data_IF_639871944658
#
_entry.id   IF_639871944658
#
_cell.length_a   1.000
_cell.length_b   1.000
_cell.length_c   1.000
_cell.angle_alpha   90.00
_cell.angle_beta   90.00
_cell.angle_gamma   90.00
#
_symmetry.space_group_name_H-M   'P 1'
#
loop_
_entity.id
_entity.type
_entity.pdbx_description
1 polymer ?
#
# COMPACT_ATOMS: atom_id res chain seq x y z
N UNK A 1 -37.14 -15.97 -33.37
CA UNK A 1 -35.85 -15.78 -33.83
C UNK A 1 -35.17 -14.22 -33.19
N UNK A 2 -35.91 -13.37 -34.01
CA UNK A 2 -35.38 -12.21 -33.55
C UNK A 2 -35.03 -11.77 -32.34
N UNK A 3 -35.98 -12.35 -31.69
CA UNK A 3 -36.16 -11.95 -29.81
C UNK A 3 -34.50 -12.37 -29.21
N UNK A 4 -34.59 -13.74 -29.58
CA UNK A 4 -33.20 -14.43 -29.28
C UNK A 4 -32.15 -13.54 -29.77
N UNK A 5 -32.16 -12.98 -31.08
CA UNK A 5 -30.54 -11.99 -31.58
C UNK A 5 -30.83 -10.92 -30.77
N UNK A 6 -31.75 -9.87 -30.45
CA UNK A 6 -31.70 -9.00 -29.16
C UNK A 6 -31.65 -9.62 -27.64
N UNK A 7 -31.47 -10.77 -27.49
CA UNK A 7 -31.48 -11.12 -26.43
C UNK A 7 -29.43 -11.60 -26.25
N UNK A 8 -29.17 -12.14 -27.75
CA UNK A 8 -27.80 -12.93 -27.70
C UNK A 8 -26.90 -11.13 -27.71
N UNK A 9 -27.27 -10.24 -28.76
CA UNK A 9 -26.77 -8.35 -28.79
C UNK A 9 -26.69 -8.06 -27.55
N UNK A 10 -27.48 -8.24 -26.60
CA UNK A 10 -27.66 -7.87 -25.28
C UNK A 10 -26.89 -8.13 -24.35
N UNK A 11 -26.57 -9.79 -24.21
CA UNK A 11 -25.91 -10.01 -23.75
C UNK A 11 -24.49 -10.04 -24.04
N UNK A 12 -24.22 -9.76 -25.29
CA UNK A 12 -22.67 -9.40 -25.35
C UNK A 12 -22.11 -7.68 -24.82
N UNK A 13 -22.81 -7.21 -24.45
CA UNK A 13 -22.39 -6.11 -24.01
C UNK A 13 -21.86 -5.94 -22.55
N UNK A 14 -21.99 -7.45 -21.91
CA UNK A 14 -21.72 -7.64 -20.51
C UNK A 14 -20.54 -8.09 -20.66
N UNK A 15 -19.79 -8.63 -21.38
CA UNK A 15 -18.26 -9.78 -21.70
C UNK A 15 -17.46 -9.26 -21.51
N UNK A 16 -17.61 -7.33 -21.63
CA UNK A 16 -16.22 -6.38 -21.60
C UNK A 16 -16.03 -6.18 -20.35
N UNK A 17 -16.74 -6.19 -19.49
CA UNK A 17 -16.49 -5.57 -18.44
C UNK A 17 -15.02 -6.03 -17.45
N UNK A 18 -14.54 -5.37 -16.84
CA UNK A 18 -13.28 -5.93 -16.35
C UNK A 18 -13.16 -6.11 -14.66
N UNK A 19 -13.71 -6.76 -14.27
CA UNK A 19 -14.10 -6.66 -12.21
C UNK A 19 -12.50 -7.48 -11.55
N UNK A 20 -11.62 -8.05 -12.13
CA UNK A 20 -10.49 -8.72 -11.10
C UNK A 20 -9.48 -8.58 -11.15
N UNK A 21 -8.91 -7.58 -11.51
CA UNK A 21 -7.63 -6.84 -11.42
C UNK A 21 -7.56 -6.59 -10.77
N UNK A 22 -5.82 -6.20 -9.90
CA UNK A 22 -5.19 -5.77 -8.80
C UNK A 22 -5.21 -4.04 -8.95
N UNK A 23 -5.78 -3.10 -7.79
CA UNK A 23 -4.96 -1.88 -8.45
C UNK A 23 -3.56 -1.64 -8.74
N UNK A 24 -3.50 -0.72 -9.39
CA UNK A 24 -1.67 -0.63 -9.78
C UNK A 24 -1.47 0.58 -8.79
N UNK A 25 -0.50 0.01 -8.21
CA UNK A 25 0.40 0.64 -7.18
C UNK A 25 1.32 2.23 -8.02
N UNK A 26 1.23 3.32 -8.12
CA UNK A 26 2.09 4.69 -8.63
C UNK A 26 2.66 5.02 -7.94
N UNK A 27 2.70 5.76 -6.31
CA UNK A 27 3.69 5.91 -5.48
C UNK A 27 3.31 6.35 -4.14
N UNK A 28 4.04 6.51 -3.65
CA UNK A 28 3.87 6.94 -1.85
C UNK A 28 4.57 8.38 -2.03
N UNK A 29 3.53 9.74 -1.33
CA UNK A 29 3.92 10.87 -1.33
C UNK A 29 3.20 11.54 -0.16
N UNK A 30 3.29 13.17 -0.13
CA UNK A 30 2.73 13.84 0.94
C UNK A 30 3.11 13.32 2.77
N UNK A 31 4.16 12.80 2.58
CA UNK A 31 4.85 12.21 3.98
C UNK A 31 5.13 13.76 4.53
N UNK A 32 3.85 13.03 6.27
CA UNK A 32 4.25 14.33 7.40
C UNK A 32 4.25 13.76 8.78
N UNK A 33 5.00 14.29 9.34
CA UNK A 33 5.08 13.83 10.93
C UNK A 33 3.27 14.59 11.16
N UNK A 34 2.55 13.53 11.94
CA UNK A 34 1.42 14.12 12.50
C UNK A 34 1.69 13.94 14.05
N UNK A 35 2.09 13.58 15.29
CA UNK A 35 2.44 13.87 16.26
C UNK A 35 3.57 12.79 16.57
N UNK A 36 4.55 13.65 17.75
CA UNK A 36 5.62 13.30 18.36
C UNK A 36 5.78 12.72 20.28
N UNK A 37 5.36 11.45 20.35
CA UNK A 37 5.37 11.27 21.57
C UNK A 37 7.08 10.70 22.25
N UNK A 38 7.00 10.11 23.51
CA UNK A 38 8.29 9.83 24.09
C UNK A 38 8.25 8.75 23.44
N UNK A 39 7.09 7.54 23.24
CA UNK A 39 7.31 6.38 22.94
C UNK A 39 7.07 6.32 21.11
N UNK A 40 6.37 6.80 21.22
CA UNK A 40 6.10 6.92 19.35
C UNK A 40 5.92 8.41 18.80
N UNK A 41 6.64 7.91 17.81
CA UNK A 41 6.59 9.18 16.15
C UNK A 41 5.36 8.55 15.22
N UNK A 42 4.05 9.22 14.93
CA UNK A 42 3.21 9.23 14.05
C UNK A 42 3.84 10.22 12.77
N UNK A 43 3.16 9.21 11.97
CA UNK A 43 3.53 9.68 10.52
C UNK A 43 2.46 9.50 9.63
N UNK A 44 2.28 10.31 8.28
CA UNK A 44 0.93 9.81 7.28
C UNK A 44 1.63 10.29 6.12
N UNK A 45 0.97 9.67 5.53
CA UNK A 45 1.51 10.02 4.22
C UNK A 45 0.26 9.54 3.43
N UNK A 46 0.07 9.44 1.78
CA UNK A 46 -1.18 9.52 0.74
C UNK A 46 0.05 8.36 -0.13
N UNK A 47 -0.89 6.97 -0.40
CA UNK A 47 -0.72 5.85 -1.19
C UNK A 47 -1.55 6.98 -2.78
N UNK A 48 -0.90 5.91 -3.27
CA UNK A 48 -1.60 6.82 -4.67
C UNK A 48 -1.71 5.28 -5.97
N UNK A 49 -2.61 5.10 -6.25
CA UNK A 49 -3.12 4.05 -7.69
C UNK A 49 -4.47 4.21 -8.24
N UNK A 50 -4.49 2.91 -9.14
CA UNK A 50 -5.26 3.07 -10.50
C UNK A 50 -6.06 2.07 -10.03
N UNK A 51 -7.16 1.91 -10.32
CA UNK A 51 -8.15 1.13 -10.73
C UNK A 51 -8.31 0.51 -11.70
N UNK A 52 -7.49 -0.43 -12.88
CA UNK A 52 -8.06 -0.49 -14.29
C UNK A 52 -9.48 -1.45 -14.30
N UNK A 53 -9.97 -1.46 -13.35
CA UNK A 53 -11.68 -2.37 -13.59
C UNK A 53 -12.85 -1.38 -13.66
N UNK A 54 -13.52 -2.17 -14.18
CA UNK A 54 -14.71 -0.92 -14.90
C UNK A 54 -15.59 -1.11 -13.29
N UNK A 55 -15.38 -1.46 -12.39
CA UNK A 55 -16.17 -0.96 -11.46
C UNK A 55 -15.46 -0.88 -10.21
N UNK A 56 -16.29 0.07 -9.12
CA UNK A 56 -15.36 0.34 -7.98
C UNK A 56 -15.27 -0.57 -6.80
N UNK A 57 -14.93 0.15 -5.57
CA UNK A 57 -14.91 -1.01 -4.41
C UNK A 57 -14.63 -0.39 -3.42
N UNK A 58 -13.86 -1.21 -2.67
CA UNK A 58 -13.70 -1.05 -1.16
C UNK A 58 -12.25 -1.56 -0.90
N UNK A 59 -11.07 -0.49 -0.45
CA UNK A 59 -10.11 -1.41 0.15
C UNK A 59 -9.96 -0.88 1.54
N UNK A 60 -9.44 -2.15 2.35
CA UNK A 60 -9.07 -1.47 3.78
C UNK A 60 -7.97 -2.56 3.60
N UNK A 61 -6.60 -2.24 4.42
CA UNK A 61 -5.36 -2.83 4.97
C UNK A 61 -5.80 -2.86 6.48
N UNK A 62 -5.25 -3.73 6.72
CA UNK A 62 -5.32 -3.73 8.89
C UNK A 62 -3.46 -4.71 8.41
N UNK A 63 -2.24 -3.56 9.26
CA UNK A 63 -0.89 -3.80 9.76
C UNK A 63 -0.18 -4.89 7.96
N UNK A 64 0.24 -3.45 7.48
CA UNK A 64 1.24 -3.03 6.53
C UNK A 64 2.84 -2.78 7.31
N UNK A 65 3.27 -4.02 7.11
CA UNK A 65 4.61 -3.21 8.23
C UNK A 65 5.75 -3.31 6.93
N UNK A 66 6.64 -1.89 7.52
CA UNK A 66 7.41 -1.83 6.88
C UNK A 66 8.87 -2.21 7.63
N UNK A 67 10.13 -2.52 6.57
CA UNK A 67 11.35 -2.59 7.18
C UNK A 67 12.56 -2.33 6.46
N UNK A 68 13.17 -1.51 7.22
CA UNK A 68 13.99 -1.50 6.58
C UNK A 68 15.43 -1.98 7.02
N UNK A 69 16.27 -2.40 6.31
CA UNK A 69 16.96 -3.33 6.00
C UNK A 69 16.75 -4.39 6.96
N UNK A 70 15.78 -5.06 6.84
CA UNK A 70 15.33 -6.52 7.51
C UNK A 70 14.64 -6.41 8.90
N UNK A 71 14.76 -4.98 9.46
CA UNK A 71 14.11 -4.58 10.66
C UNK A 71 12.79 -4.05 10.53
N UNK A 72 11.85 -4.63 11.05
CA UNK A 72 10.72 -4.08 11.08
C UNK A 72 10.62 -2.58 11.93
N UNK A 73 10.43 -1.67 11.21
CA UNK A 73 10.63 -0.25 12.00
C UNK A 73 9.05 0.72 12.34
N UNK A 74 7.63 -0.13 11.21
CA UNK A 74 6.40 0.61 11.45
C UNK A 74 5.71 -0.17 11.19
N UNK A 75 4.22 -0.30 11.66
CA UNK A 75 2.56 -0.68 11.15
C UNK A 75 2.40 0.73 10.82
N UNK A 76 1.81 0.17 9.56
CA UNK A 76 0.74 0.95 9.08
C UNK A 76 -0.56 0.68 8.37
N UNK A 77 -1.65 1.54 8.59
CA UNK A 77 -3.01 1.13 8.62
C UNK A 77 -3.54 2.43 7.48
N UNK A 78 -4.26 1.74 7.59
CA UNK A 78 -5.54 2.68 6.59
C UNK A 78 -6.81 2.57 6.98
N UNK A 79 -8.16 3.50 7.07
CA UNK A 79 -9.02 3.36 6.82
C UNK A 79 -9.51 3.03 5.84
N UNK A 80 -10.83 2.26 6.24
CA UNK A 80 -11.46 2.16 4.69
C UNK A 80 -11.86 3.01 3.48
N UNK A 81 -11.65 2.57 2.11
CA UNK A 81 -11.35 3.84 1.24
C UNK A 81 -12.50 2.75 0.46
N UNK A 82 -13.08 4.12 -0.48
CA UNK A 82 -13.85 3.93 -1.53
C UNK A 82 -13.29 4.01 -2.79
N UNK A 83 -13.24 2.60 -3.24
CA UNK A 83 -12.31 2.77 -4.81
C UNK A 83 -13.72 2.97 -5.65
N UNK A 84 -13.00 4.19 -6.53
CA UNK A 84 -13.49 4.58 -8.02
C UNK A 84 -13.20 3.76 -9.15
N UNK A 85 -14.09 3.99 -10.20
CA UNK A 85 -14.10 3.05 -11.54
C UNK A 85 -13.26 3.30 -12.56
N UNK A 86 -12.23 2.62 -13.16
CA UNK A 86 -11.64 3.16 -14.35
C UNK A 86 -11.07 4.71 -13.64
N UNK A 87 -10.44 4.65 -12.41
CA UNK A 87 -9.67 6.04 -12.05
C UNK A 87 -8.74 5.84 -10.89
N UNK A 88 -7.76 6.95 -10.92
CA UNK A 88 -6.91 7.44 -9.73
C UNK A 88 -7.49 7.55 -8.51
N UNK A 89 -6.85 6.95 -7.29
CA UNK A 89 -7.48 7.44 -5.87
C UNK A 89 -5.70 7.11 -5.09
N UNK A 90 -6.39 8.05 -4.07
CA UNK A 90 -4.86 7.89 -3.17
C UNK A 90 -5.97 7.88 -1.65
N UNK A 91 -4.53 6.45 -1.05
CA UNK A 91 -5.22 5.91 0.21
C UNK A 91 -4.27 7.01 1.04
N UNK A 92 -5.13 7.45 2.41
CA UNK A 92 -4.28 7.92 3.45
C UNK A 92 -3.99 6.72 4.11
N UNK A 93 -2.30 6.74 4.55
CA UNK A 93 -1.44 6.07 5.33
C UNK A 93 -0.80 6.40 6.65
N UNK A 94 -1.40 6.12 7.89
CA UNK A 94 -0.69 6.06 8.83
C UNK A 94 0.10 5.84 9.63
N UNK A 95 1.46 5.29 10.04
CA UNK A 95 2.16 5.17 10.22
C UNK A 95 2.78 4.89 12.03
N UNK A 96 2.83 4.04 12.55
CA UNK A 96 3.21 4.11 13.64
C UNK A 96 4.81 3.52 14.13
N UNK A 97 5.65 4.19 14.46
CA UNK A 97 7.06 4.34 14.66
C UNK A 97 7.51 4.09 15.77
N UNK A 98 7.45 2.78 16.32
CA UNK A 98 8.20 3.07 17.88
C UNK A 98 9.47 3.54 18.18
N UNK A 99 9.53 4.71 18.86
CA UNK A 99 10.97 5.40 19.29
C UNK A 99 11.72 4.69 19.47
N UNK A 100 11.50 3.62 20.74
CA UNK A 100 12.43 2.61 20.70
C UNK A 100 13.11 1.82 20.26
N UNK A 101 12.45 1.67 19.11
CA UNK A 101 13.09 0.58 18.25
C UNK A 101 13.95 1.83 16.88
N UNK A 102 13.62 2.95 16.83
CA UNK A 102 14.02 4.11 16.21
C UNK A 102 15.64 3.73 17.02
N UNK A 103 15.80 4.35 18.34
CA UNK A 103 17.01 5.18 19.28
C UNK A 103 17.89 3.98 19.82
N UNK A 104 17.33 2.44 19.34
CA UNK A 104 18.20 1.53 20.53
C UNK A 104 19.47 1.31 19.47
N UNK A 105 20.61 1.77 20.25
CA UNK A 105 21.88 1.93 19.85
C UNK A 105 22.71 0.18 19.71
N UNK A 106 22.12 -0.38 19.49
CA UNK A 106 22.45 -1.50 19.30
C UNK A 106 23.04 -1.75 17.77
N UNK A 107 24.01 -2.58 17.59
CA UNK A 107 24.45 -3.34 16.13
C UNK A 107 23.40 -3.25 15.03
N UNK A 108 22.43 -3.98 16.08
CA UNK A 108 20.94 -4.84 15.88
C UNK A 108 19.81 -3.76 15.29
N UNK A 109 19.99 -2.40 16.29
CA UNK A 109 18.79 -1.23 15.34
C UNK A 109 19.19 -0.75 14.47
N UNK A 110 17.51 0.77 14.53
CA UNK A 110 17.35 1.09 13.27
C UNK A 110 18.73 2.18 12.56
N UNK A 111 18.59 2.80 12.99
CA UNK A 111 20.28 3.62 13.50
C UNK A 111 21.48 3.64 13.16
N UNK A 112 21.80 2.06 13.75
CA UNK A 112 23.24 1.28 13.73
C UNK A 112 23.24 0.68 12.21
N UNK A 113 22.07 0.14 11.74
CA UNK A 113 21.59 -0.65 10.61
C UNK A 113 22.23 0.24 9.35
N UNK A 114 20.75 1.74 9.57
CA UNK A 114 21.21 3.32 8.67
C UNK A 114 22.83 3.77 8.78
N UNK A 115 23.81 3.61 9.67
CA UNK A 115 24.66 4.04 9.51
C UNK A 115 26.19 3.26 9.25
N UNK A 116 25.46 2.01 8.90
CA UNK A 116 25.96 0.87 7.71
C UNK A 116 25.38 1.66 5.73
N UNK A 117 24.69 1.66 5.96
CA UNK A 117 23.69 2.37 4.69
C UNK A 117 24.60 3.40 4.23
N UNK A 118 25.05 4.27 4.88
CA UNK A 118 25.82 5.42 4.80
C UNK A 118 26.70 5.19 3.85
N UNK A 119 27.50 4.17 4.79
CA UNK A 119 28.88 3.59 4.06
C UNK A 119 28.84 2.90 2.81
N UNK A 120 27.60 2.12 2.86
CA UNK A 120 27.09 1.25 1.22
C UNK A 120 26.69 1.93 0.51
N UNK A 121 25.77 3.78 0.84
CA UNK A 121 24.88 3.93 -0.13
C UNK A 121 23.55 3.32 -0.50
N UNK A 122 23.25 2.11 0.67
CA UNK A 122 22.27 1.60 0.03
C UNK A 122 21.02 1.43 1.23
N UNK A 123 19.89 1.90 1.17
CA UNK A 123 18.96 0.54 1.83
C UNK A 123 18.14 0.37 1.40
N UNK A 124 17.46 -0.74 1.85
CA UNK A 124 16.57 -1.80 1.59
C UNK A 124 15.14 -1.50 2.17
N UNK A 125 14.25 -1.05 1.39
CA UNK A 125 12.91 -0.45 2.30
C UNK A 125 12.34 -2.12 1.74
N UNK A 126 11.63 -2.49 2.48
CA UNK A 126 10.45 -3.64 2.32
C UNK A 126 9.37 -3.09 3.02
N UNK A 127 7.89 -3.73 1.96
CA UNK A 127 6.66 -3.46 2.36
C UNK A 127 6.27 -4.74 2.08
N UNK A 128 5.43 -4.93 3.54
CA UNK A 128 5.22 -6.45 3.30
C UNK A 128 3.55 -6.25 4.58
N UNK A 129 2.75 -6.68 3.81
CA UNK A 129 0.75 -6.86 4.32
C UNK A 129 0.03 -7.51 3.17
N UNK A 130 -1.29 -7.41 3.91
CA UNK A 130 -2.62 -8.16 3.13
C UNK A 130 -3.05 -6.73 2.68
N UNK A 131 -3.93 -6.78 1.33
CA UNK A 131 -4.28 -5.80 0.90
C UNK A 131 -5.86 -6.92 0.51
N UNK A 132 -7.11 -5.73 1.46
CA UNK A 132 -8.28 -6.85 1.30
C UNK A 132 -9.03 -5.57 0.36
N UNK A 133 -9.24 -6.16 -0.52
CA UNK A 133 -10.34 -5.54 -1.49
C UNK A 133 -11.70 -6.01 -2.16
N UNK A 134 -12.81 -5.46 -1.46
CA UNK A 134 -14.28 -5.75 -1.59
C UNK A 134 -14.91 -5.01 -2.50
N UNK A 135 -15.88 -6.16 -3.66
CA UNK A 135 -16.57 -5.70 -4.97
C UNK A 135 -18.20 -6.53 -4.63
N UNK A 136 -18.48 -5.93 -4.69
CA UNK A 136 -20.24 -6.26 -4.53
C UNK A 136 -20.27 -7.46 -3.94
N UNK A 137 -20.16 -7.37 -2.37
CA UNK A 137 -19.58 -8.17 -1.80
C UNK A 137 -19.08 -9.90 -1.62
N UNK A 138 -18.03 -9.87 -2.53
CA UNK A 138 -16.80 -10.36 -3.11
C UNK A 138 -15.59 -9.78 -2.33
N UNK A 139 -15.06 -10.80 -1.24
CA UNK A 139 -13.73 -10.63 -0.99
C UNK A 139 -12.26 -10.94 -1.88
N UNK A 140 -11.39 -10.08 -1.97
CA UNK A 140 -10.06 -10.75 -2.88
C UNK A 140 -9.40 -10.06 -1.72
N UNK A 141 -8.10 -10.55 -0.95
CA UNK A 141 -6.72 -10.94 -0.78
C UNK A 141 -6.07 -10.03 -1.87
N UNK A 142 -5.13 -8.95 -1.61
CA UNK A 142 -4.11 -9.16 -2.04
C UNK A 142 -2.95 -8.95 -1.28
N UNK A 143 -1.76 -10.25 -1.48
CA UNK A 143 -0.52 -10.15 -0.35
C UNK A 143 0.85 -8.81 -1.20
N UNK A 144 1.37 -7.50 -0.15
CA UNK A 144 1.99 -7.31 -0.57
C UNK A 144 3.00 -7.59 -0.03
N UNK A 145 4.23 -7.71 -0.76
CA UNK A 145 5.94 -7.90 -0.63
C UNK A 145 6.67 -7.41 -1.27
N UNK A 146 6.67 -6.38 -1.32
CA UNK A 146 7.75 -5.42 -2.22
C UNK A 146 9.51 -5.06 -1.82
N UNK A 147 10.23 -5.02 -2.14
CA UNK A 147 11.81 -4.55 -1.77
C UNK A 147 11.99 -3.54 -2.54
N UNK A 148 12.00 -2.25 -2.28
CA UNK A 148 12.90 -1.21 -3.02
C UNK A 148 14.68 -1.07 -2.43
N UNK A 149 16.09 -1.02 -3.07
CA UNK A 149 16.78 -0.52 -2.59
C UNK A 149 16.83 1.05 -2.94
N UNK A 150 17.17 1.73 -2.00
CA UNK A 150 17.13 3.35 -2.12
C UNK A 150 18.59 3.60 -2.21
N UNK A 151 18.99 4.04 -3.30
CA UNK A 151 20.34 4.78 -3.50
C UNK A 151 20.44 5.94 -3.04
N UNK A 152 21.14 6.20 -1.82
CA UNK A 152 21.65 7.24 -1.34
C UNK A 152 22.59 7.98 -2.26
N UNK A 153 22.04 9.48 -2.56
CA UNK A 153 22.96 10.36 -3.34
C UNK A 153 23.55 11.30 -2.41
N UNK A 154 24.27 11.81 -2.36
CA UNK A 154 25.02 13.01 -2.03
C UNK A 154 25.46 14.21 -2.67
#
# INVERSE_FOLDING_TARGET
>A
MKKAFYFLSFLILFFNCSVKKQPIFIKVDDVKIVSFAADTLKLRANAFFENPNDVGGKIATDDIAIFVNEIEIAQVFSDEFKVPAKDKFTIPLTANVPTKKLLNSDKNGVLGGLINSFITKKVNVRIKGNLEYVVFGFKKEFIVDKTEEIKIKF
#
